data_IF_950329577771
#
_entry.id   IF_950329577771
#
_cell.length_a   1.000
_cell.length_b   1.000
_cell.length_c   1.000
_cell.angle_alpha   90.00
_cell.angle_beta   90.00
_cell.angle_gamma   90.00
#
_symmetry.space_group_name_H-M   'P 1'
#
loop_
_entity.id
_entity.type
_entity.pdbx_description
1 polymer ?
#
# COMPACT_ATOMS: atom_id res chain seq x y z
N UNK A 1 -34.79 -18.75 -7.79
CA UNK A 1 -34.75 -20.28 -8.36
C UNK A 1 -33.57 -20.25 -9.15
N UNK A 2 -32.99 -21.38 -8.49
CA UNK A 2 -31.40 -21.67 -8.58
C UNK A 2 -31.42 -23.60 -8.71
N UNK A 3 -31.56 -23.53 -10.02
CA UNK A 3 -31.41 -25.05 -10.63
C UNK A 3 -31.77 -25.10 -12.31
N UNK A 4 -31.47 -24.12 -12.96
CA UNK A 4 -32.28 -24.20 -14.23
C UNK A 4 -33.97 -24.12 -14.89
N UNK A 5 -34.13 -24.15 -13.67
CA UNK A 5 -36.15 -24.46 -13.92
C UNK A 5 -37.03 -23.25 -14.50
N UNK A 6 -37.77 -23.39 -15.33
CA UNK A 6 -38.73 -22.38 -15.30
C UNK A 6 -39.40 -21.62 -13.99
N UNK A 7 -39.50 -20.78 -13.63
CA UNK A 7 -40.14 -19.91 -12.64
C UNK A 7 -41.70 -20.41 -12.72
N UNK A 8 -42.00 -20.78 -11.90
CA UNK A 8 -43.58 -20.74 -10.62
C UNK A 8 -44.34 -19.74 -10.95
N UNK A 9 -45.07 -19.73 -11.45
CA UNK A 9 -46.52 -18.52 -11.11
C UNK A 9 -46.65 -18.15 -9.77
N UNK A 10 -46.61 -16.93 -9.02
CA UNK A 10 -47.33 -17.13 -8.25
C UNK A 10 -46.33 -17.35 -6.90
N UNK A 11 -45.08 -18.28 -7.37
CA UNK A 11 -44.27 -18.51 -6.09
C UNK A 11 -42.92 -17.70 -6.04
N UNK A 12 -42.65 -17.25 -5.24
CA UNK A 12 -41.52 -16.41 -4.15
C UNK A 12 -41.34 -16.55 -3.06
N UNK A 13 -39.87 -15.85 -2.49
CA UNK A 13 -39.50 -16.45 -1.43
C UNK A 13 -40.52 -15.88 0.25
N UNK A 14 -41.23 -14.71 -0.66
CA UNK A 14 -42.37 -14.53 0.42
C UNK A 14 -43.48 -15.58 0.89
N UNK A 15 -43.97 -15.66 -0.23
CA UNK A 15 -45.01 -16.92 -0.04
C UNK A 15 -44.66 -18.36 0.80
N UNK A 16 -43.07 -18.66 0.94
CA UNK A 16 -42.32 -19.32 1.31
C UNK A 16 -42.40 -19.05 2.79
N UNK A 17 -41.99 -18.05 3.10
CA UNK A 17 -41.80 -17.07 4.83
C UNK A 17 -42.91 -17.03 4.77
N UNK A 18 -43.73 -16.70 4.26
CA UNK A 18 -45.38 -16.56 4.76
C UNK A 18 -46.19 -18.01 5.57
N UNK A 19 -45.48 -19.07 4.51
CA UNK A 19 -45.99 -20.38 4.93
C UNK A 19 -45.40 -21.00 5.93
N UNK A 20 -44.28 -20.75 6.25
CA UNK A 20 -43.36 -20.93 7.66
C UNK A 20 -43.78 -20.27 8.51
N UNK A 21 -44.38 -18.86 8.78
CA UNK A 21 -44.90 -18.07 9.78
C UNK A 21 -46.31 -18.44 10.04
N UNK A 22 -46.49 -19.19 9.31
CA UNK A 22 -48.47 -19.42 10.02
C UNK A 22 -48.58 -20.72 10.43
N UNK A 23 -47.09 -21.45 10.42
CA UNK A 23 -46.54 -22.52 11.21
C UNK A 23 -45.99 -22.36 12.71
N UNK A 24 -46.12 -21.11 12.92
CA UNK A 24 -45.60 -20.65 14.15
C UNK A 24 -43.83 -20.42 14.15
N UNK A 25 -43.18 -20.39 12.89
CA UNK A 25 -41.54 -20.67 13.08
C UNK A 25 -41.46 -19.21 12.86
N UNK A 26 -40.16 -18.53 13.26
CA UNK A 26 -39.70 -17.37 12.86
C UNK A 26 -38.83 -17.83 11.66
N UNK A 27 -39.16 -16.82 11.40
CA UNK A 27 -38.41 -16.25 9.31
C UNK A 27 -38.11 -15.16 8.88
N UNK A 28 -36.80 -14.58 8.75
CA UNK A 28 -36.46 -13.42 8.32
C UNK A 28 -36.17 -13.61 6.78
N UNK A 29 -36.97 -12.68 5.88
CA UNK A 29 -36.51 -12.63 4.40
C UNK A 29 -35.35 -12.40 4.38
N UNK A 30 -34.02 -12.22 3.92
CA UNK A 30 -32.68 -11.36 3.29
C UNK A 30 -32.76 -11.52 1.90
N UNK A 31 -33.29 -10.22 1.51
CA UNK A 31 -33.03 -10.16 -0.22
C UNK A 31 -31.79 -10.34 -1.00
N UNK A 32 -30.46 -9.99 -0.26
CA UNK A 32 -29.43 -9.96 -0.64
C UNK A 32 -28.53 -9.99 0.07
N UNK A 33 -27.75 -11.55 -0.49
CA UNK A 33 -26.33 -12.28 0.22
C UNK A 33 -25.53 -11.24 1.51
N UNK A 34 -25.24 -9.84 0.95
CA UNK A 34 -24.37 -9.00 1.41
C UNK A 34 -24.73 -8.76 2.80
N UNK A 35 -26.20 -8.53 3.13
CA UNK A 35 -26.81 -8.48 4.57
C UNK A 35 -26.91 -9.54 5.49
N UNK A 36 -26.55 -10.96 4.71
CA UNK A 36 -27.04 -12.29 6.04
C UNK A 36 -25.80 -12.43 6.66
N UNK A 37 -24.52 -12.23 6.65
CA UNK A 37 -24.04 -12.20 8.04
C UNK A 37 -24.50 -11.20 9.27
N UNK A 38 -25.26 -9.84 9.10
CA UNK A 38 -26.03 -9.19 10.14
C UNK A 38 -27.01 -9.93 10.70
N UNK A 39 -27.95 -10.45 9.83
CA UNK A 39 -29.11 -11.29 10.16
C UNK A 39 -28.52 -12.49 11.06
N UNK A 40 -27.85 -13.08 10.52
CA UNK A 40 -27.72 -14.63 11.36
C UNK A 40 -26.84 -13.81 12.34
N UNK A 41 -25.58 -13.29 12.83
CA UNK A 41 -24.82 -12.33 13.48
C UNK A 41 -26.30 -12.58 14.71
N UNK A 42 -27.26 -11.63 14.31
CA UNK A 42 -27.72 -11.02 15.59
C UNK A 42 -29.20 -12.25 15.89
N UNK A 43 -29.62 -13.07 15.46
CA UNK A 43 -30.03 -14.19 15.74
C UNK A 43 -29.11 -15.22 16.74
N UNK A 44 -27.79 -15.42 16.52
CA UNK A 44 -27.17 -16.75 16.84
C UNK A 44 -26.70 -16.50 18.24
N UNK A 45 -26.64 -17.59 19.17
CA UNK A 45 -25.66 -17.52 20.01
C UNK A 45 -24.40 -18.50 20.46
N UNK A 46 -23.77 -17.90 21.65
CA UNK A 46 -22.64 -19.07 21.56
C UNK A 46 -23.20 -20.28 21.73
N UNK A 47 -22.41 -21.30 21.04
CA UNK A 47 -22.79 -22.79 21.10
C UNK A 47 -23.96 -23.09 20.06
N UNK A 48 -24.63 -22.27 19.17
CA UNK A 48 -25.17 -22.65 18.38
C UNK A 48 -24.50 -22.67 16.71
N UNK A 49 -25.13 -24.31 16.57
CA UNK A 49 -25.23 -24.69 15.12
C UNK A 49 -25.49 -23.90 14.02
N UNK A 50 -25.52 -23.50 12.86
CA UNK A 50 -25.58 -22.67 11.57
C UNK A 50 -25.71 -24.10 9.95
N UNK A 51 -26.70 -23.79 10.19
CA UNK A 51 -27.57 -24.99 8.65
C UNK A 51 -27.51 -24.08 7.71
N UNK A 52 -26.84 -24.82 6.47
CA UNK A 52 -27.27 -23.80 5.24
C UNK A 52 -28.19 -25.07 4.88
N UNK A 53 -29.26 -24.97 3.92
CA UNK A 53 -30.40 -25.76 3.11
C UNK A 53 -30.50 -24.56 1.96
N UNK A 54 -30.78 -25.29 0.56
CA UNK A 54 -31.25 -24.73 -0.38
C UNK A 54 -30.26 -25.02 -1.84
N UNK A 55 -31.22 -25.04 -3.06
CA UNK A 55 -30.09 -24.98 -4.25
C UNK A 55 -29.20 -23.63 -4.79
N UNK A 56 -28.57 -24.29 -5.43
CA UNK A 56 -27.41 -23.84 -6.21
C UNK A 56 -25.99 -23.77 -5.36
N UNK A 57 -24.90 -22.97 -5.77
CA UNK A 57 -23.96 -23.04 -4.33
C UNK A 57 -23.78 -23.11 -3.51
N UNK A 58 -24.48 -23.70 -2.80
CA UNK A 58 -25.21 -22.93 -1.31
C UNK A 58 -23.36 -23.55 -0.49
N UNK A 59 -22.61 -24.30 -0.80
CA UNK A 59 -21.76 -24.35 -0.11
C UNK A 59 -20.55 -22.78 -0.37
N UNK A 60 -20.42 -22.31 -1.51
CA UNK A 60 -19.17 -21.09 -1.48
C UNK A 60 -20.15 -20.13 -0.50
N UNK A 61 -21.76 -20.19 -0.71
CA UNK A 61 -22.32 -18.90 0.08
C UNK A 61 -22.32 -19.44 1.85
N UNK A 62 -21.91 -20.43 2.15
CA UNK A 62 -21.96 -21.25 3.42
C UNK A 62 -20.69 -20.87 3.89
N UNK A 63 -19.58 -20.76 3.22
CA UNK A 63 -18.07 -20.72 3.40
C UNK A 63 -17.88 -19.28 3.38
N UNK A 64 -18.40 -18.34 2.66
CA UNK A 64 -18.38 -16.66 2.63
C UNK A 64 -18.96 -16.54 3.82
N UNK A 65 -19.86 -16.79 3.90
CA UNK A 65 -20.73 -16.09 5.25
C UNK A 65 -19.68 -16.81 7.01
N UNK A 66 -19.69 -18.07 6.59
CA UNK A 66 -18.66 -18.32 8.00
C UNK A 66 -17.56 -17.72 7.52
N UNK A 67 -16.24 -16.77 6.89
CA UNK A 67 -15.64 -16.23 6.65
C UNK A 67 -15.94 -14.37 7.34
N UNK A 68 -17.19 -14.17 7.09
CA UNK A 68 -17.83 -12.91 7.39
C UNK A 68 -17.84 -12.77 8.88
N UNK A 69 -18.41 -14.35 9.45
CA UNK A 69 -19.31 -13.73 10.73
C UNK A 69 -17.59 -14.32 11.56
N UNK A 70 -16.86 -14.51 11.09
CA UNK A 70 -15.32 -14.85 11.74
C UNK A 70 -14.48 -13.55 11.56
N UNK A 71 -14.37 -12.51 10.54
CA UNK A 71 -14.06 -11.46 10.29
C UNK A 71 -14.92 -10.62 11.32
N UNK A 72 -16.21 -10.40 11.43
CA UNK A 72 -16.82 -9.48 12.11
C UNK A 72 -17.04 -10.18 13.80
N UNK A 73 -16.11 -11.00 14.12
CA UNK A 73 -16.67 -11.87 15.32
C UNK A 73 -16.21 -10.34 16.50
N UNK A 74 -17.37 -10.04 17.46
CA UNK A 74 -17.07 -9.28 18.30
C UNK A 74 -15.50 -9.83 19.15
N UNK A 75 -14.33 -8.76 19.29
CA UNK A 75 -13.27 -9.05 20.01
C UNK A 75 -12.50 -10.02 19.46
N UNK A 76 -12.78 -10.61 18.31
CA UNK A 76 -11.31 -11.16 17.41
C UNK A 76 -9.99 -10.14 17.16
N UNK A 77 -10.48 -8.87 17.06
CA UNK A 77 -9.77 -7.81 16.63
C UNK A 77 -8.77 -7.75 18.28
N UNK A 78 -9.32 -8.04 18.83
CA UNK A 78 -8.66 -7.41 20.67
C UNK A 78 -7.65 -8.37 20.66
N UNK A 79 -8.77 -9.90 20.72
CA UNK A 79 -7.41 -11.19 20.84
C UNK A 79 -6.68 -11.34 20.08
N UNK A 80 -6.54 -11.02 18.43
CA UNK A 80 -4.95 -10.98 17.63
C UNK A 80 -4.18 -9.87 17.92
N UNK A 81 -4.37 -8.61 18.35
CA UNK A 81 -4.02 -7.77 19.18
C UNK A 81 -3.29 -8.55 20.66
N UNK A 82 -3.99 -9.09 21.28
CA UNK A 82 -3.11 -9.43 22.41
C UNK A 82 -2.39 -10.52 22.17
N UNK A 83 -2.63 -11.67 21.17
CA UNK A 83 -1.69 -12.90 20.77
C UNK A 83 -0.16 -12.43 20.30
N UNK A 84 -0.73 -10.86 19.27
CA UNK A 84 0.48 -10.84 18.74
C UNK A 84 1.31 -9.71 19.58
N UNK A 85 0.88 -9.10 20.23
CA UNK A 85 1.36 -8.25 21.44
C UNK A 85 2.46 -8.98 22.14
N UNK A 86 1.93 -10.10 22.52
CA UNK A 86 2.94 -11.11 23.57
C UNK A 86 3.95 -11.80 22.23
N UNK A 87 4.26 -12.17 21.34
CA UNK A 87 5.18 -12.44 20.96
C UNK A 87 6.05 -10.97 20.02
N UNK A 88 5.86 -10.03 20.75
CA UNK A 88 6.89 -8.83 20.27
C UNK A 88 7.34 -7.96 21.69
N UNK A 89 8.44 -7.87 21.27
CA UNK A 89 9.27 -7.01 21.82
C UNK A 89 9.07 -5.61 22.49
N UNK A 90 8.88 -5.51 23.39
CA UNK A 90 8.64 -4.21 23.82
C UNK A 90 8.90 -2.96 22.89
N UNK A 91 10.05 -2.41 22.29
CA UNK A 91 10.46 -1.71 21.34
C UNK A 91 9.61 -1.62 20.22
N UNK A 92 8.80 -3.08 19.84
CA UNK A 92 8.04 -2.78 18.94
C UNK A 92 6.48 -2.21 19.23
N UNK A 93 6.53 -1.27 17.77
CA UNK A 93 5.08 -1.24 17.82
C UNK A 93 4.16 -1.62 17.57
N UNK A 94 2.99 -1.62 18.26
CA UNK A 94 1.69 -2.04 17.76
C UNK A 94 0.61 -1.39 18.30
N UNK A 95 -0.10 -1.28 16.80
CA UNK A 95 -1.56 -0.04 17.04
C UNK A 95 -2.50 -0.74 16.37
N UNK A 96 -4.04 -0.68 16.97
CA UNK A 96 -5.00 -1.28 16.20
C UNK A 96 -6.20 0.24 16.12
N UNK A 97 -6.65 -0.26 15.07
CA UNK A 97 -7.39 0.84 13.91
C UNK A 97 -6.84 2.49 13.95
N UNK A 98 -4.92 1.78 13.51
CA UNK A 98 -3.73 3.10 13.27
C UNK A 98 -4.60 3.67 12.26
N UNK A 99 -4.50 5.19 12.38
CA UNK A 99 -4.61 6.11 10.84
C UNK A 99 -3.27 6.07 10.23
N UNK A 100 -3.56 5.75 9.13
CA UNK A 100 -2.39 6.07 7.76
C UNK A 100 -2.21 6.99 6.96
N UNK A 101 -3.22 7.83 6.91
CA UNK A 101 -2.99 8.98 6.11
C UNK A 101 -1.60 10.10 6.84
N UNK A 102 -1.00 10.08 8.24
CA UNK A 102 -0.12 10.49 8.56
C UNK A 102 0.97 9.93 8.20
N UNK A 103 0.82 8.59 7.74
CA UNK A 103 1.81 7.69 7.19
C UNK A 103 1.95 7.32 6.49
N UNK A 104 1.53 8.35 4.95
CA UNK A 104 1.75 8.38 3.67
C UNK A 104 1.89 10.02 3.49
N UNK A 105 2.86 10.37 2.22
CA UNK A 105 3.11 11.58 2.04
C UNK A 105 1.57 12.55 1.09
N UNK A 106 0.47 11.42 0.93
CA UNK A 106 -0.73 12.07 -0.06
C UNK A 106 -1.30 12.58 1.66
N UNK A 107 -1.25 12.54 2.46
CA UNK A 107 -1.76 12.47 3.50
C UNK A 107 -3.21 12.29 3.35
N UNK A 108 -3.36 10.76 2.82
CA UNK A 108 -4.73 10.40 3.00
C UNK A 108 -4.86 9.10 3.16
N UNK A 109 -5.89 8.53 3.18
CA UNK A 109 -6.48 7.09 3.75
C UNK A 109 -6.71 6.52 5.23
N UNK A 110 -7.83 5.66 5.32
CA UNK A 110 -7.89 5.17 6.19
C UNK A 110 -7.29 4.71 7.29
N UNK A 111 -8.21 4.14 8.77
CA UNK A 111 -6.99 3.22 9.10
C UNK A 111 -7.38 1.34 8.65
N UNK A 112 -5.68 0.88 9.86
CA UNK A 112 -5.61 0.14 9.23
C UNK A 112 -5.85 -0.72 10.59
N UNK A 113 -6.75 -2.20 10.32
CA UNK A 113 -7.04 -2.83 11.29
C UNK A 113 -5.94 -3.24 12.47
N UNK A 114 -4.75 -3.44 12.17
CA UNK A 114 -3.57 -3.23 13.08
C UNK A 114 -2.47 -2.93 12.02
N UNK A 115 -1.54 -2.04 13.26
CA UNK A 115 -0.55 -1.33 12.37
C UNK A 115 1.07 -1.86 13.55
N UNK A 116 1.77 -2.24 12.92
CA UNK A 116 3.31 -3.07 13.53
C UNK A 116 4.50 -2.50 12.87
N UNK A 117 5.37 -1.81 13.50
CA UNK A 117 6.82 -1.55 13.38
C UNK A 117 7.43 -2.23 14.28
N UNK A 118 7.70 -3.03 14.08
CA UNK A 118 9.09 -4.44 14.54
C UNK A 118 10.39 -3.60 14.72
N UNK A 119 10.33 -4.17 16.28
CA UNK A 119 12.16 -3.55 16.30
C UNK A 119 13.11 -4.33 16.16
N UNK A 120 13.07 -5.53 15.26
CA UNK A 120 14.07 -6.14 14.86
C UNK A 120 13.89 -7.63 13.65
N UNK A 121 14.32 -7.44 13.54
CA UNK A 121 14.21 -9.03 12.29
C UNK A 121 13.25 -10.53 12.80
N UNK A 122 13.56 -10.66 14.03
CA UNK A 122 13.28 -11.44 14.90
C UNK A 122 11.80 -11.17 15.24
N UNK A 123 11.06 -9.98 15.59
CA UNK A 123 9.92 -9.90 15.51
C UNK A 123 9.61 -9.27 14.27
N UNK A 124 10.18 -8.93 13.33
CA UNK A 124 9.46 -8.85 11.75
C UNK A 124 8.98 -10.61 11.67
N UNK A 125 9.65 -11.65 11.57
CA UNK A 125 9.78 -12.93 11.31
C UNK A 125 8.68 -13.18 12.35
N UNK A 126 8.17 -12.97 13.42
CA UNK A 126 6.59 -13.33 14.48
C UNK A 126 5.92 -12.66 14.05
N UNK A 127 6.19 -11.36 13.11
CA UNK A 127 4.49 -10.78 12.76
C UNK A 127 4.32 -11.60 11.61
N UNK A 128 4.99 -11.92 10.57
CA UNK A 128 5.09 -12.73 9.37
C UNK A 128 4.42 -14.76 9.67
N UNK A 129 4.85 -14.78 10.44
CA UNK A 129 4.33 -16.26 10.75
C UNK A 129 3.02 -16.65 11.74
N UNK A 130 2.89 -14.96 12.78
CA UNK A 130 1.95 -15.29 13.01
C UNK A 130 0.37 -14.83 11.89
N UNK A 131 0.87 -13.58 10.96
CA UNK A 131 -0.43 -13.53 10.12
C UNK A 131 -0.61 -14.68 9.17
N UNK A 132 0.33 -15.35 8.78
CA UNK A 132 0.25 -16.66 8.03
C UNK A 132 -0.98 -17.54 9.09
N UNK A 133 -0.09 -17.98 9.94
CA UNK A 133 -1.25 -19.19 11.15
C UNK A 133 -2.69 -18.84 10.88
N UNK A 134 -2.87 -17.14 11.13
CA UNK A 134 -4.00 -16.63 11.46
C UNK A 134 -4.92 -16.22 9.48
N UNK A 135 -4.66 -16.38 8.95
CA UNK A 135 -4.87 -16.08 7.65
C UNK A 135 -5.22 -14.28 7.31
N UNK A 136 -4.08 -13.64 8.32
CA UNK A 136 -4.95 -12.50 8.24
C UNK A 136 -3.27 -11.56 7.20
N UNK A 137 -4.05 -10.92 6.05
CA UNK A 137 -3.75 -10.64 5.22
C UNK A 137 -2.45 -9.31 5.37
N UNK A 138 -1.56 -8.93 4.64
CA UNK A 138 -0.51 -8.08 5.17
C UNK A 138 -0.03 -7.13 4.22
N UNK A 139 0.49 -5.84 4.66
CA UNK A 139 0.77 -5.22 3.64
C UNK A 139 2.15 -4.47 4.57
N UNK A 140 3.08 -4.53 3.42
CA UNK A 140 4.42 -3.47 3.52
C UNK A 140 3.89 -1.71 2.94
N UNK A 141 4.08 -0.91 4.65
CA UNK A 141 4.16 0.62 4.16
C UNK A 141 5.70 1.07 4.50
N UNK A 142 6.30 1.55 3.34
CA UNK A 142 7.71 2.54 3.43
C UNK A 142 6.92 3.59 3.83
N UNK A 143 7.77 4.92 3.22
CA UNK A 143 7.33 6.52 3.57
C UNK A 143 5.63 6.29 2.97
N UNK A 144 4.85 5.48 2.49
CA UNK A 144 3.41 5.87 1.65
C UNK A 144 4.25 6.88 0.69
N UNK A 145 5.32 7.27 0.08
CA UNK A 145 5.39 7.99 -0.97
C UNK A 145 4.50 7.68 -2.67
N UNK A 146 4.64 6.39 -2.76
CA UNK A 146 3.79 6.08 -4.15
C UNK A 146 2.62 5.35 -3.75
N UNK A 147 2.07 5.79 -2.52
CA UNK A 147 0.39 4.89 -1.99
C UNK A 147 -0.64 6.15 -2.61
N UNK A 148 -1.62 5.49 -2.41
CA UNK A 148 -2.94 6.01 -1.92
C UNK A 148 -3.96 5.30 -1.79
N UNK A 149 -4.20 5.16 -0.39
CA UNK A 149 -4.70 4.68 0.43
C UNK A 149 -6.52 4.74 0.62
N UNK A 150 -6.91 4.17 0.45
CA UNK A 150 -8.29 4.12 0.49
C UNK A 150 -8.89 5.19 1.75
N UNK A 151 -10.45 5.60 1.67
CA UNK A 151 -10.96 6.00 2.98
C UNK A 151 -10.87 4.79 4.47
N UNK A 152 -11.55 3.59 3.53
CA UNK A 152 -12.09 2.48 4.71
C UNK A 152 -10.65 2.17 5.05
N UNK A 153 -9.49 2.19 4.29
CA UNK A 153 -8.38 1.93 4.98
C UNK A 153 -8.08 0.71 4.70
N UNK A 154 -7.78 -0.14 6.11
CA UNK A 154 -6.13 -1.72 5.32
C UNK A 154 -6.63 -2.17 6.39
N UNK A 155 -7.21 -3.51 5.88
CA UNK A 155 -8.19 -4.92 5.84
C UNK A 155 -6.81 -5.62 6.65
N UNK A 156 -6.73 -6.15 8.20
CA UNK A 156 -5.54 -7.29 8.32
C UNK A 156 -4.45 -6.45 9.10
N UNK A 157 -3.33 -6.53 8.63
CA UNK A 157 -1.65 -5.85 9.61
C UNK A 157 -1.07 -5.03 8.52
N UNK A 158 -0.64 -4.13 8.72
CA UNK A 158 0.30 -3.22 8.35
C UNK A 158 1.48 -3.62 8.79
N UNK A 159 2.77 -3.82 7.91
CA UNK A 159 4.06 -3.94 8.55
C UNK A 159 4.37 -2.59 7.60
N UNK A 160 5.63 -1.93 9.20
CA UNK A 160 6.69 -0.89 8.61
C UNK A 160 7.21 -0.83 9.00
N UNK A 161 8.78 -0.10 8.65
CA UNK A 161 9.93 -0.98 9.31
C UNK A 161 10.53 0.34 9.38
N UNK A 162 9.86 1.59 9.99
CA UNK A 162 10.29 2.40 10.22
C UNK A 162 11.04 2.89 11.51
N UNK A 163 11.01 1.73 12.29
CA UNK A 163 11.88 1.33 13.67
C UNK A 163 13.25 1.77 13.09
N UNK A 164 13.97 2.19 14.20
CA UNK A 164 15.68 2.55 13.96
C UNK A 164 16.37 1.71 13.84
N UNK A 165 15.97 0.36 14.38
CA UNK A 165 16.55 -0.94 14.32
C UNK A 165 16.53 -0.91 12.60
N UNK A 166 15.16 -0.74 11.49
CA UNK A 166 15.86 -1.26 10.48
C UNK A 166 16.09 -0.05 9.71
N UNK A 167 16.72 1.63 10.39
CA UNK A 167 17.54 2.42 9.64
C UNK A 167 18.52 3.01 9.77
N UNK A 168 19.43 2.30 10.04
CA UNK A 168 20.97 2.02 10.35
C UNK A 168 21.24 2.03 9.38
N UNK A 169 23.02 3.41 9.36
CA UNK A 169 23.63 3.34 8.12
C UNK A 169 25.40 3.29 8.63
N UNK A 170 25.90 2.24 7.97
CA UNK A 170 27.12 2.15 8.48
C UNK A 170 28.34 1.83 7.15
N UNK A 171 28.99 2.64 7.13
CA UNK A 171 30.07 2.76 5.94
C UNK A 171 31.60 2.12 6.07
N UNK A 172 31.92 1.41 5.10
CA UNK A 172 33.29 0.55 4.78
C UNK A 172 34.02 1.20 3.71
N UNK A 173 34.82 2.42 3.74
CA UNK A 173 35.30 2.38 2.74
C UNK A 173 34.25 3.52 1.90
N UNK A 174 34.10 3.07 0.50
CA UNK A 174 33.53 3.05 -0.47
C UNK A 174 32.00 2.98 -0.39
N UNK A 175 31.81 1.78 0.77
CA UNK A 175 30.60 1.14 0.56
C UNK A 175 29.92 1.52 1.69
N UNK A 176 28.07 1.60 1.59
CA UNK A 176 27.26 1.69 2.63
C UNK A 176 26.26 0.98 2.62
N UNK A 177 26.62 0.01 3.90
CA UNK A 177 25.48 -0.52 4.68
C UNK A 177 24.06 0.12 4.93
N UNK A 178 22.64 0.22 4.32
CA UNK A 178 21.99 0.78 4.67
C UNK A 178 20.37 -0.28 5.40
N UNK A 179 19.62 -0.27 5.95
CA UNK A 179 18.67 -0.47 6.60
C UNK A 179 17.74 -0.14 5.75
N UNK A 180 16.54 -1.31 5.36
CA UNK A 180 15.70 -0.62 4.35
C UNK A 180 14.24 0.48 5.12
N UNK A 181 14.59 0.89 6.34
CA UNK A 181 14.17 1.75 6.90
C UNK A 181 14.40 3.13 6.25
N UNK A 182 15.82 3.23 6.43
CA UNK A 182 16.52 4.06 5.85
C UNK A 182 15.79 5.18 4.77
N UNK A 183 15.77 6.76 5.01
CA UNK A 183 15.38 7.72 4.17
C UNK A 183 16.51 7.45 2.91
N UNK A 184 15.96 7.91 1.30
CA UNK A 184 16.82 7.81 0.53
C UNK A 184 17.63 9.32 0.73
N UNK A 185 16.90 10.06 1.36
CA UNK A 185 17.74 11.56 1.52
C UNK A 185 18.92 11.35 2.44
N UNK A 186 18.66 10.85 3.10
CA UNK A 186 19.65 10.14 4.13
C UNK A 186 20.73 9.83 4.06
N UNK A 187 20.98 8.76 2.76
CA UNK A 187 21.84 8.18 2.16
C UNK A 187 22.70 9.05 1.30
N UNK A 188 22.01 10.09 0.84
CA UNK A 188 22.60 10.40 -0.07
C UNK A 188 23.74 12.06 0.73
N UNK A 189 22.78 12.08 1.63
CA UNK A 189 23.39 13.59 2.57
C UNK A 189 24.70 13.22 3.30
N UNK A 190 24.39 11.10 3.67
CA UNK A 190 25.75 11.06 4.47
C UNK A 190 26.66 10.41 3.57
N UNK A 191 26.22 9.89 2.47
CA UNK A 191 27.46 9.69 1.53
C UNK A 191 28.01 10.78 1.29
N UNK A 192 27.35 12.13 0.83
CA UNK A 192 28.65 13.63 0.39
C UNK A 192 29.44 13.84 1.77
N UNK A 193 29.17 13.76 3.03
CA UNK A 193 29.85 13.77 4.32
C UNK A 193 31.14 12.90 4.45
N UNK A 194 31.08 11.53 3.62
CA UNK A 194 32.17 10.77 3.64
C UNK A 194 32.45 10.90 2.36
N UNK A 195 32.31 11.88 1.43
CA UNK A 195 32.86 12.19 -0.05
C UNK A 195 32.47 11.29 -0.72
N UNK A 196 31.51 10.80 -1.17
CA UNK A 196 31.13 9.70 -1.96
C UNK A 196 30.14 10.21 -2.76
N UNK A 197 30.63 10.01 -3.98
CA UNK A 197 29.33 10.50 -5.61
C UNK A 197 28.93 9.49 -5.84
N UNK A 198 27.72 9.44 -6.69
CA UNK A 198 27.20 8.37 -7.41
C UNK A 198 25.61 7.91 -6.87
N UNK A 199 25.33 8.64 -5.66
CA UNK A 199 24.15 8.64 -4.56
C UNK A 199 23.48 9.98 -4.88
N UNK A 200 24.08 10.99 -5.37
CA UNK A 200 23.14 12.04 -5.48
C UNK A 200 21.62 12.11 -5.93
N UNK A 201 20.93 11.15 -6.73
CA UNK A 201 20.33 11.23 -7.35
C UNK A 201 19.29 10.87 -6.51
N UNK A 202 19.52 9.83 -5.69
CA UNK A 202 18.60 9.81 -4.71
C UNK A 202 17.86 10.62 -3.57
N UNK A 203 18.79 11.97 -3.71
CA UNK A 203 18.10 12.97 -2.73
C UNK A 203 16.91 13.45 -2.51
N UNK A 204 16.27 13.50 -3.83
CA UNK A 204 14.78 14.22 -4.64
C UNK A 204 13.98 13.25 -4.60
N UNK A 205 14.50 11.67 -3.72
CA UNK A 205 13.32 10.93 -4.25
C UNK A 205 12.62 10.59 -2.60
N UNK A 206 11.17 10.93 -2.33
CA UNK A 206 10.58 10.41 -1.14
C UNK A 206 10.47 9.20 -1.10
N UNK A 207 10.86 8.64 -0.02
CA UNK A 207 11.25 7.35 0.24
C UNK A 207 12.11 6.73 1.13
N UNK A 208 11.80 5.16 1.39
CA UNK A 208 12.62 4.66 2.08
C UNK A 208 13.27 3.79 1.30
N UNK A 209 14.62 3.22 1.27
CA UNK A 209 15.42 2.38 1.13
C UNK A 209 14.61 0.97 -0.01
N UNK A 210 13.98 0.61 0.96
CA UNK A 210 13.03 -0.92 1.00
C UNK A 210 12.23 -0.62 0.04
N UNK A 211 11.58 0.63 0.23
CA UNK A 211 10.19 1.08 -0.68
C UNK A 211 10.55 1.11 -2.17
N UNK A 212 12.03 1.93 -2.10
CA UNK A 212 12.56 2.22 -3.31
C UNK A 212 13.16 0.86 -4.35
N UNK A 213 13.46 -0.03 -3.58
CA UNK A 213 14.49 -0.88 -3.52
C UNK A 213 13.29 -2.04 -4.74
N UNK A 214 11.99 -2.16 -4.13
CA UNK A 214 10.59 -2.62 -4.59
C UNK A 214 10.45 -1.99 -5.95
N UNK A 215 10.53 -0.62 -6.53
CA UNK A 215 10.30 0.15 -6.80
C UNK A 215 11.18 0.32 -7.77
N UNK A 216 12.31 -0.35 -7.77
CA UNK A 216 13.99 0.46 -8.66
C UNK A 216 13.74 1.81 -8.55
N UNK A 217 14.12 2.31 -7.60
CA UNK A 217 13.78 4.28 -8.09
C UNK A 217 14.79 4.72 -8.46
N UNK A 218 14.46 5.61 -9.59
CA UNK A 218 15.37 6.54 -10.22
C UNK A 218 14.62 7.54 -10.90
N UNK A 219 15.72 8.41 -10.59
CA UNK A 219 15.74 9.62 -11.83
C UNK A 219 17.12 10.19 -11.78
N UNK A 220 16.99 11.27 -12.53
CA UNK A 220 17.69 11.88 -13.59
C UNK A 220 18.99 10.96 -14.56
N UNK A 221 18.35 10.14 -14.67
CA UNK A 221 19.11 8.60 -15.50
C UNK A 221 19.66 8.01 -14.69
N UNK A 222 19.51 7.94 -13.54
CA UNK A 222 20.23 6.94 -12.28
C UNK A 222 19.18 6.12 -11.89
N UNK A 223 19.20 4.55 -11.97
CA UNK A 223 18.04 3.22 -11.22
C UNK A 223 19.44 3.43 -10.29
N UNK A 224 18.37 2.83 -8.43
CA UNK A 224 18.66 2.59 -7.46
C UNK A 224 19.72 1.40 -7.85
N UNK A 225 19.12 0.61 -8.91
CA UNK A 225 19.69 -1.06 -8.50
C UNK A 225 21.23 -1.08 -9.40
N UNK A 226 21.69 0.23 -9.81
CA UNK A 226 22.70 0.64 -10.40
C UNK A 226 23.75 0.83 -9.44
N UNK A 227 23.44 1.09 -8.21
CA UNK A 227 24.22 1.58 -6.71
C UNK A 227 24.19 0.79 -6.01
N UNK A 228 23.41 -0.43 -5.66
CA UNK A 228 23.30 -1.50 -5.07
C UNK A 228 24.35 -2.39 -5.39
N UNK A 229 25.29 -3.06 -4.76
CA UNK A 229 26.32 -3.84 -5.01
C UNK A 229 25.35 -5.42 -4.01
N UNK A 230 24.42 -5.21 -2.84
CA UNK A 230 24.40 -6.81 -2.25
C UNK A 230 22.93 -6.30 -1.92
N UNK A 231 22.00 -7.09 -1.60
CA UNK A 231 20.35 -6.94 -1.25
C UNK A 231 20.77 -7.82 -0.04
N UNK A 232 20.25 -7.69 0.68
CA UNK A 232 19.39 -8.71 2.04
C UNK A 232 18.15 -8.26 2.27
N UNK A 233 17.15 -9.52 2.23
CA UNK A 233 15.70 -9.90 2.08
C UNK A 233 15.42 -10.77 3.15
N UNK A 234 14.31 -10.99 3.57
CA UNK A 234 13.04 -12.15 4.19
C UNK A 234 12.17 -12.30 3.23
N UNK A 235 12.07 -13.89 3.16
CA UNK A 235 10.86 -14.50 2.58
C UNK A 235 9.38 -13.96 3.94
N UNK A 236 8.23 -14.57 3.19
CA UNK A 236 6.70 -14.41 4.24
C UNK A 236 7.29 -16.03 5.66
N UNK A 237 8.18 -16.44 5.49
CA UNK A 237 8.15 -17.69 6.54
C UNK A 237 9.51 -17.26 7.46
N UNK A 238 10.29 -16.13 7.03
CA UNK A 238 10.96 -15.59 8.15
C UNK A 238 12.52 -16.20 7.68
N UNK A 239 12.62 -16.96 6.46
CA UNK A 239 14.32 -16.78 6.64
C UNK A 239 14.89 -15.85 6.06
N UNK A 240 15.94 -15.57 6.09
CA UNK A 240 16.36 -14.48 5.48
C UNK A 240 17.93 -14.92 4.59
N UNK A 241 17.87 -14.13 3.39
CA UNK A 241 18.62 -14.25 2.13
C UNK A 241 19.48 -13.09 2.07
N UNK A 242 20.49 -13.25 1.49
CA UNK A 242 21.28 -12.27 0.87
C UNK A 242 21.85 -12.77 -0.85
N UNK A 243 22.00 -11.56 -1.43
CA UNK A 243 22.26 -11.82 -2.94
C UNK A 243 23.05 -10.55 -3.42
N UNK A 244 24.04 -11.50 -4.00
CA UNK A 244 24.34 -9.76 -5.29
C UNK A 244 23.65 -9.45 -6.21
N UNK A 245 23.56 -7.71 -6.21
CA UNK A 245 21.86 -7.24 -7.18
C UNK A 245 22.52 -7.69 -8.55
N UNK A 246 23.45 -7.87 -8.98
CA UNK A 246 24.08 -8.47 -10.17
C UNK A 246 22.83 -10.05 -10.92
N UNK A 247 22.18 -10.50 -9.49
CA UNK A 247 21.84 -11.91 -9.79
C UNK A 247 20.14 -11.34 -9.83
N UNK A 248 19.85 -10.18 -9.61
CA UNK A 248 18.55 -10.15 -9.10
C UNK A 248 17.76 -9.80 -10.53
N UNK A 249 16.85 -10.12 -11.08
CA UNK A 249 16.01 -9.84 -12.39
C UNK A 249 14.94 -8.22 -11.72
N UNK A 250 15.47 -7.49 -12.49
CA UNK A 250 14.77 -5.82 -12.17
C UNK A 250 14.12 -5.30 -13.41
N UNK A 251 12.96 -4.54 -13.14
CA UNK A 251 12.17 -3.99 -14.16
C UNK A 251 12.46 -2.52 -14.11
N UNK A 252 12.05 -1.70 -15.50
CA UNK A 252 11.04 -0.03 -15.11
C UNK A 252 10.68 -0.47 -14.13
N UNK A 253 10.98 0.58 -13.03
CA UNK A 253 10.16 0.98 -12.33
C UNK A 253 9.91 -0.33 -11.06
N UNK A 254 10.28 -1.43 -11.06
CA UNK A 254 9.81 -2.48 -10.26
C UNK A 254 11.18 -3.66 -9.84
N UNK A 255 10.96 -4.56 -8.92
CA UNK A 255 11.67 -5.57 -9.23
C UNK A 255 10.74 -6.30 -8.22
N UNK A 256 10.77 -7.44 -9.18
CA UNK A 256 9.54 -8.89 -8.98
C UNK A 256 9.81 -9.68 -7.34
N UNK A 257 10.73 -9.36 -7.21
CA UNK A 257 11.61 -10.30 -6.07
C UNK A 257 10.78 -10.00 -4.98
N UNK A 258 10.30 -8.23 -4.73
CA UNK A 258 9.69 -8.04 -3.49
C UNK A 258 8.27 -7.87 -3.65
N UNK A 259 7.84 -8.71 -4.56
CA UNK A 259 6.41 -8.63 -4.43
C UNK A 259 5.93 -9.82 -3.04
N UNK A 260 7.34 -10.88 -3.01
CA UNK A 260 6.78 -11.75 -2.47
C UNK A 260 7.65 -12.07 -1.54
N UNK A 261 9.05 -11.20 -1.11
CA UNK A 261 9.94 -10.99 0.04
C UNK A 261 9.95 -9.32 0.62
N UNK A 262 10.26 -9.27 1.57
CA UNK A 262 10.82 -7.97 2.26
C UNK A 262 12.24 -7.74 2.21
N UNK A 263 12.36 -6.52 1.53
CA UNK A 263 13.79 -5.62 1.63
C UNK A 263 13.86 -5.55 2.77
N UNK A 264 15.24 -6.25 3.86
CA UNK A 264 15.75 -5.82 5.11
C UNK A 264 17.18 -4.50 4.78
N UNK A 265 17.43 -4.75 3.66
CA UNK A 265 18.44 -3.44 3.82
C UNK A 265 19.04 -3.83 2.45
N UNK A 266 20.52 -2.84 2.27
CA UNK A 266 21.73 -3.25 0.68
C UNK A 266 22.50 -2.70 1.15
N UNK A 267 23.99 -3.27 0.62
CA UNK A 267 24.74 -2.30 0.58
C UNK A 267 24.94 -1.64 -0.87
N UNK A 268 25.22 -0.25 -0.63
CA UNK A 268 25.33 0.48 -2.06
C UNK A 268 26.96 1.09 -2.07
N UNK A 269 27.12 1.36 -3.13
CA UNK A 269 28.76 1.29 -3.73
C UNK A 269 28.83 3.08 -4.20
N UNK A 270 29.46 4.09 -3.32
CA UNK A 270 29.64 4.84 -4.13
C UNK A 270 30.99 5.58 -4.44
N UNK A 271 31.69 6.62 -5.50
CA UNK A 271 32.91 6.59 -5.64
C UNK A 271 33.32 7.41 -4.90
N UNK A 272 34.48 7.48 -4.66
CA UNK A 272 35.49 8.77 -3.78
C UNK A 272 35.50 9.75 -4.82
N UNK A 273 34.99 10.98 -4.28
CA UNK A 273 35.30 12.25 -4.96
C UNK A 273 35.20 13.32 -4.14
N UNK A 274 35.53 15.08 -4.61
CA UNK A 274 35.91 15.94 -3.65
C UNK A 274 34.28 16.49 -2.96
N UNK A 275 34.16 16.72 -1.85
CA UNK A 275 32.71 16.84 -0.86
C UNK A 275 32.35 17.95 -1.68
N UNK A 276 33.09 18.91 -2.68
CA UNK A 276 32.39 19.91 -3.25
C UNK A 276 31.96 19.96 -5.17
N UNK A 277 32.62 18.75 -5.49
CA UNK A 277 31.85 18.10 -6.44
C UNK A 277 30.89 17.81 -6.22
N UNK A 278 30.41 17.02 -5.23
CA UNK A 278 29.01 16.17 -5.15
C UNK A 278 28.06 17.71 -4.19
N UNK A 279 28.43 17.96 -3.27
CA UNK A 279 27.59 19.24 -3.15
C UNK A 279 26.83 20.02 -4.54
N UNK A 280 27.77 20.01 -5.14
CA UNK A 280 27.10 21.19 -6.28
C UNK A 280 26.44 20.02 -7.14
N UNK A 281 26.66 18.82 -7.46
CA UNK A 281 25.75 18.02 -8.26
C UNK A 281 24.29 17.77 -7.20
N UNK A 282 23.85 17.70 -5.88
CA UNK A 282 23.09 17.68 -4.99
C UNK A 282 22.17 19.08 -4.72
N UNK A 283 23.05 20.32 -5.27
CA UNK A 283 22.04 21.10 -5.34
C UNK A 283 21.76 21.74 -6.49
N UNK A 284 22.55 21.17 -7.40
CA UNK A 284 21.54 21.10 -8.90
C UNK A 284 20.63 20.33 -9.24
N UNK A 285 20.45 19.14 -8.34
CA UNK A 285 19.12 18.18 -8.59
C UNK A 285 18.09 18.46 -7.61
N UNK A 286 18.59 19.11 -6.35
CA UNK A 286 17.70 19.60 -5.11
C UNK A 286 16.70 20.99 -5.86
N UNK A 287 17.30 21.59 -6.88
CA UNK A 287 17.03 22.95 -7.41
C UNK A 287 16.03 22.46 -8.75
N UNK A 288 16.76 21.83 -9.26
CA UNK A 288 15.44 20.69 -10.73
C UNK A 288 14.23 20.16 -10.05
N UNK A 289 14.21 19.52 -8.46
CA UNK A 289 13.50 19.50 -8.68
C UNK A 289 12.47 19.96 -7.85
N UNK A 290 12.67 21.28 -7.19
CA UNK A 290 11.84 21.93 -6.40
C UNK A 290 11.03 22.78 -7.75
N UNK A 291 11.89 23.41 -8.51
CA UNK A 291 11.83 24.21 -10.09
C UNK A 291 10.39 23.07 -10.81
N UNK A 292 10.67 22.12 -10.41
CA UNK A 292 10.05 21.01 -11.56
C UNK A 292 8.56 20.38 -10.57
N UNK A 293 8.89 20.55 -9.38
CA UNK A 293 7.54 19.11 -8.66
C UNK A 293 6.89 19.98 -7.17
N UNK A 294 5.78 20.06 -6.88
CA UNK A 294 5.28 20.69 -5.80
C UNK A 294 5.76 20.06 -4.71
N UNK A 295 6.08 20.95 -3.83
CA UNK A 295 6.27 20.74 -2.10
C UNK A 295 5.01 20.59 -1.56
N UNK A 296 3.89 20.60 -1.97
CA UNK A 296 2.64 20.15 -1.36
C UNK A 296 2.38 18.87 -1.14
N UNK A 297 1.95 18.27 -0.10
CA UNK A 297 1.33 16.66 0.35
C UNK A 297 0.90 15.86 -1.45
N UNK A 298 1.73 15.14 -2.00
CA UNK A 298 1.28 14.61 -2.51
C UNK A 298 1.99 13.10 -2.82
N UNK A 299 1.68 11.60 -3.73
CA UNK A 299 1.86 10.39 -4.23
C UNK A 299 3.00 10.67 -5.24
N UNK A 300 3.40 11.11 -5.38
CA UNK A 300 4.03 11.17 -6.91
C UNK A 300 3.62 11.81 -7.75
N UNK A 301 4.14 11.37 -8.83
CA UNK A 301 3.61 11.06 -10.35
C UNK A 301 2.05 9.70 -10.12
N UNK A 302 1.18 10.84 -10.77
CA UNK A 302 -0.25 10.08 -10.53
C UNK A 302 -0.18 8.96 -11.59
N UNK A 303 0.01 9.23 -13.08
CA UNK A 303 0.69 8.38 -14.48
C UNK A 303 1.40 7.74 -14.42
N UNK A 304 1.50 6.79 -15.31
CA UNK A 304 2.76 6.47 -16.57
C UNK A 304 2.83 7.49 -17.30
N UNK A 305 3.81 7.72 -18.08
CA UNK A 305 3.83 8.39 -19.39
C UNK A 305 3.58 6.89 -20.70
N UNK A 306 2.38 7.87 -21.25
CA UNK A 306 2.29 7.32 -22.36
C UNK A 306 3.34 7.07 -23.47
N UNK A 307 3.23 6.24 -24.57
CA UNK A 307 4.69 5.97 -25.09
C UNK A 307 4.66 7.39 -26.23
N UNK A 308 3.38 8.54 -26.22
CA UNK A 308 3.66 9.52 -27.48
C UNK A 308 4.18 10.49 -26.98
N UNK A 309 3.45 10.79 -25.68
CA UNK A 309 4.20 12.44 -24.73
C UNK A 309 3.77 11.82 -23.25
N UNK A 310 4.71 12.82 -22.81
CA UNK A 310 4.19 12.41 -21.36
C UNK A 310 3.31 13.00 -20.68
N UNK A 311 2.83 12.53 -19.45
CA UNK A 311 1.55 12.41 -18.96
C UNK A 311 1.40 14.00 -18.41
N UNK A 312 2.03 14.23 -17.59
CA UNK A 312 2.08 15.92 -17.11
C UNK A 312 2.25 16.77 -18.60
N UNK A 313 2.72 16.74 -19.21
CA UNK A 313 2.48 17.56 -20.27
C UNK A 313 1.36 17.46 -21.01
N UNK A 314 0.90 16.44 -21.34
CA UNK A 314 -0.52 15.68 -21.73
C UNK A 314 -1.48 16.48 -20.96
N UNK A 315 -1.42 16.32 -19.54
CA UNK A 315 -2.47 16.97 -18.71
C UNK A 315 -2.41 18.92 -18.94
N UNK A 316 -1.45 19.21 -18.69
CA UNK A 316 -0.89 20.63 -18.84
C UNK A 316 -1.61 21.14 -20.22
N UNK A 317 -1.57 20.62 -21.50
CA UNK A 317 -2.21 20.83 -22.73
C UNK A 317 -3.51 21.16 -22.37
N UNK A 318 -4.25 20.17 -21.73
CA UNK A 318 -5.41 20.44 -21.45
C UNK A 318 -6.07 21.13 -20.82
N UNK A 319 -5.34 22.06 -20.07
CA UNK A 319 -5.77 23.00 -19.52
C UNK A 319 -6.07 22.45 -17.76
N UNK A 320 -5.62 21.50 -17.94
CA UNK A 320 -6.39 20.52 -16.04
C UNK A 320 -5.42 21.22 -14.74
N UNK A 321 -4.38 21.89 -14.77
CA UNK A 321 -3.40 22.62 -13.95
C UNK A 321 -4.76 23.27 -12.54
N UNK A 322 -4.48 23.27 -11.40
CA UNK A 322 -5.48 24.08 -10.87
C UNK A 322 -6.79 23.12 -10.67
N UNK A 323 -7.05 22.19 -11.54
CA UNK A 323 -8.80 21.55 -11.45
C UNK A 323 -8.68 20.56 -9.82
N UNK A 324 -9.61 20.90 -9.33
CA UNK A 324 -10.27 20.60 -7.88
C UNK A 324 -11.04 19.65 -7.71
N UNK A 325 -11.43 18.73 -7.14
CA UNK A 325 -12.27 17.99 -6.07
C UNK A 325 -12.01 18.41 -5.06
N UNK A 326 -13.14 18.55 -4.08
CA UNK A 326 -12.83 18.70 -2.59
C UNK A 326 -11.60 19.53 -2.35
N UNK A 327 -10.47 18.29 -1.16
CA UNK A 327 -9.29 18.82 -0.98
C UNK A 327 -8.28 18.88 -1.54
N UNK A 328 -8.35 17.92 -3.01
CA UNK A 328 -7.36 17.33 -4.00
C UNK A 328 -7.67 18.46 -5.38
N UNK A 329 -6.21 18.69 -5.25
CA UNK A 329 -5.63 19.43 -7.54
C UNK A 329 -5.07 19.15 -7.79
N UNK A 330 -5.02 18.90 -9.27
CA UNK A 330 -3.94 19.12 -10.06
C UNK A 330 -2.45 20.39 -10.44
N UNK A 331 -1.76 19.70 -9.41
CA UNK A 331 -0.89 20.89 -9.28
C UNK A 331 -0.38 22.04 -10.30
N UNK A 332 -0.19 23.06 -10.18
CA UNK A 332 -0.11 24.23 -10.86
C UNK A 332 1.71 24.13 -11.19
N UNK A 333 2.17 23.41 -10.73
CA UNK A 333 3.73 23.26 -10.74
C UNK A 333 3.66 21.96 -12.40
N UNK A 334 3.37 21.03 -11.75
CA UNK A 334 3.80 19.81 -12.66
C UNK A 334 1.81 19.18 -13.16
N UNK A 335 1.06 18.73 -14.05
CA UNK A 335 0.08 18.06 -14.13
C UNK A 335 0.01 16.73 -14.01
N UNK A 336 1.40 16.33 -14.11
CA UNK A 336 1.27 15.17 -13.38
C UNK A 336 1.34 14.49 -11.77
N UNK A 337 0.59 15.47 -10.93
CA UNK A 337 1.09 16.03 -9.65
C UNK A 337 -0.56 16.17 -8.92
N UNK A 338 -0.97 15.37 -8.53
CA UNK A 338 -2.27 15.47 -7.43
C UNK A 338 -1.62 16.04 -5.98
N UNK A 339 -2.18 16.97 -5.53
CA UNK A 339 -1.48 17.53 -3.95
C UNK A 339 -2.97 17.72 -3.41
N UNK A 340 -2.88 17.31 -2.14
CA UNK A 340 -3.47 17.49 -1.13
C UNK A 340 -3.61 18.96 -0.01
N UNK A 341 -4.63 20.00 0.07
CA UNK A 341 -4.57 21.28 0.75
C UNK A 341 -4.44 20.92 1.92
N UNK A 342 -4.57 19.75 2.61
CA UNK A 342 -4.87 19.08 3.95
C UNK A 342 -6.43 18.77 4.53
N UNK A 343 -6.88 18.92 3.40
CA UNK A 343 -8.37 18.68 3.89
C UNK A 343 -9.01 17.45 2.56
N UNK A 344 -8.02 16.90 1.63
CA UNK A 344 -8.38 15.69 1.29
C UNK A 344 -8.70 14.71 1.49
N UNK A 345 -9.53 14.24 1.18
CA UNK A 345 -10.14 12.83 1.55
C UNK A 345 -9.27 11.53 0.25
N UNK A 346 -9.50 10.84 0.72
CA UNK A 346 -8.48 9.34 -1.01
C UNK A 346 -9.93 9.60 -1.90
N UNK A 347 -10.81 9.72 -1.48
CA UNK A 347 -12.30 10.19 -2.13
C UNK A 347 -11.88 10.81 -3.79
N UNK A 348 -11.88 11.83 -2.71
CA UNK A 348 -11.21 13.34 -3.79
C UNK A 348 -10.18 13.23 -4.67
N UNK A 349 -8.95 12.38 -4.23
CA UNK A 349 -8.14 12.20 -4.99
C UNK A 349 -8.63 11.06 -6.25
N UNK A 350 -9.50 10.35 -6.02
CA UNK A 350 -9.39 9.44 -7.14
C UNK A 350 -10.76 9.94 -8.03
N UNK A 351 -11.54 10.52 -7.24
CA UNK A 351 -12.38 10.98 -8.27
C UNK A 351 -11.66 12.30 -9.43
N UNK A 352 -10.66 12.67 -9.10
CA UNK A 352 -10.27 13.62 -9.67
C UNK A 352 -9.09 12.90 -10.59
N UNK A 353 -8.43 11.94 -10.14
CA UNK A 353 -8.08 10.45 -11.04
C UNK A 353 -8.79 10.49 -12.40
N UNK A 354 -10.02 9.99 -11.95
CA UNK A 354 -11.13 9.40 -13.14
C UNK A 354 -11.51 10.62 -14.03
N UNK A 355 -11.51 11.90 -13.03
CA UNK A 355 -12.19 13.26 -14.36
C UNK A 355 -10.84 13.64 -15.27
N UNK A 356 -9.40 13.16 -14.78
CA UNK A 356 -8.64 13.55 -15.98
C UNK A 356 -8.64 12.68 -16.62
N UNK A 357 -8.64 10.96 -16.40
CA UNK A 357 -8.41 9.70 -17.19
C UNK A 357 -10.03 10.04 -18.05
N UNK A 358 -10.87 10.82 -18.07
CA UNK A 358 -12.04 11.14 -18.72
C UNK A 358 -11.61 12.14 -19.75
N UNK A 359 -10.95 13.18 -19.33
CA UNK A 359 -10.75 14.49 -20.08
C UNK A 359 -9.96 13.93 -20.89
N UNK A 360 -8.74 13.30 -20.85
CA UNK A 360 -7.20 12.69 -21.56
C UNK A 360 -8.00 11.55 -22.67
N UNK A 361 -8.68 10.85 -22.45
CA UNK A 361 -9.35 9.85 -23.34
C UNK A 361 -10.56 10.47 -24.23
N UNK A 362 -11.28 11.32 -23.83
CA UNK A 362 -12.49 12.11 -25.11
C UNK A 362 -11.91 12.73 -25.92
N UNK A 363 -10.56 13.59 -25.25
CA UNK A 363 -10.03 14.81 -26.26
C UNK A 363 -8.83 14.23 -26.81
N UNK A 364 -8.06 12.88 -26.42
CA UNK A 364 -7.06 12.28 -27.22
C UNK A 364 -7.17 11.23 -27.65
N UNK A 365 -7.79 10.26 -27.02
CA UNK A 365 -8.00 9.25 -27.27
C UNK A 365 -6.97 8.36 -26.33
N UNK A 366 -6.62 8.77 -25.61
CA UNK A 366 -5.47 8.18 -24.74
C UNK A 366 -5.98 7.48 -23.46
N UNK A 367 -5.89 6.33 -22.86
CA UNK A 367 -5.99 5.61 -21.48
C UNK A 367 -4.78 5.67 -21.13
N UNK A 368 -4.96 6.59 -19.58
CA UNK A 368 -3.71 6.83 -18.57
C UNK A 368 -4.17 5.39 -17.69
N UNK A 369 -2.93 5.10 -17.50
CA UNK A 369 -2.36 4.14 -16.24
C UNK A 369 -2.15 4.66 -15.14
N UNK A 370 -2.84 4.46 -14.33
CA UNK A 370 -1.63 4.66 -12.32
C UNK A 370 -0.71 4.43 -12.49
N UNK A 371 0.47 5.19 -12.14
CA UNK A 371 1.78 5.02 -11.59
C UNK A 371 1.90 4.72 -9.67
N UNK A 372 0.68 5.52 -9.63
CA UNK A 372 0.33 5.60 -7.46
C UNK A 372 -0.25 4.31 -7.32
N UNK A 373 0.46 3.72 -6.10
CA UNK A 373 -0.21 2.30 -5.99
C UNK A 373 -1.59 2.36 -5.07
N UNK A 374 -2.90 2.08 -5.66
CA UNK A 374 -3.90 1.94 -4.52
C UNK A 374 -4.41 1.23 -4.00
N UNK A 375 -4.47 1.24 -2.72
CA UNK A 375 -4.84 0.24 -1.46
C UNK A 375 -5.59 0.10 -0.61
N UNK A 376 -6.33 -0.42 -0.12
CA UNK A 376 -7.57 -0.38 1.07
C UNK A 376 -9.14 -0.92 0.32
N UNK A 377 -9.58 -0.22 1.18
CA UNK A 377 -11.19 -0.72 0.70
C UNK A 377 -12.38 0.65 1.08
N UNK A 378 -12.97 0.82 0.16
CA UNK A 378 -13.77 2.20 -0.06
C UNK A 378 -13.86 2.66 -1.39
#
# INVERSE_FOLDING_TARGET
YAASEPAIPGISSDVLADAIRTRGQRVELVPNLLHLSGYVRAAMQPGDLVLFLGAGDITQVAHALAAQLREEAPGRNAEIFRQLRALLSPDSMLQADAPLAKRTTMRVGGAADLFVEPASEADLAAVLKFCNSHQIPFVLLGRGSNLLIRDGGIRGCVISLANPSFSQMRFEGDRIHCGAGVRLKSIAVEARKQGLTGLEFVEGIPGSLGGSMRMNAGAMGSWLFDAIETIRFMDFHGNICERAASEVHVEYRGCPLFRNHIALGAVLRGTAASGEAVRERMDAYSRKRWESQPRQPSAGCIFKNPKTIGAGRLIDELGLKGTRVGGASVSDVHGNFIVNDGTATARDVLTLIELIRERVRATRGIELETEVEILGEG
#
